data_IF_930013704777
#
_entry.id   IF_930013704777
#
_cell.length_a   1.000
_cell.length_b   1.000
_cell.length_c   1.000
_cell.angle_alpha   90.00
_cell.angle_beta   90.00
_cell.angle_gamma   90.00
#
_symmetry.space_group_name_H-M   'P 1'
#
loop_
_entity.id
_entity.type
_entity.pdbx_description
1 polymer ?
#
# COMPACT_ATOMS: atom_id res chain seq x y z
N UNK A 1 8.42 11.25 -0.15
CA UNK A 1 7.18 10.62 -0.16
C UNK A 1 6.08 11.58 0.44
N UNK A 2 5.88 12.20 -0.23
CA UNK A 2 4.67 13.60 0.63
C UNK A 2 3.66 12.46 1.40
N UNK A 3 3.23 13.00 2.33
CA UNK A 3 1.60 12.93 3.05
C UNK A 3 0.60 12.01 2.27
N UNK A 4 0.60 12.94 0.61
CA UNK A 4 -0.32 12.41 -0.17
C UNK A 4 -0.26 11.08 -0.62
N UNK A 5 1.02 10.15 -0.54
CA UNK A 5 0.91 8.93 -0.78
C UNK A 5 -0.09 7.99 0.29
N UNK A 6 0.57 8.31 1.30
CA UNK A 6 0.03 7.24 2.35
C UNK A 6 -1.58 7.40 2.26
N UNK A 7 -2.17 9.07 2.38
CA UNK A 7 -3.50 8.87 2.24
C UNK A 7 -4.19 8.67 1.02
N UNK A 8 -3.57 8.37 0.13
CA UNK A 8 -4.03 7.87 -1.29
C UNK A 8 -4.39 6.19 -1.24
N UNK A 9 -3.61 5.94 -0.61
CA UNK A 9 -3.54 4.34 -0.22
C UNK A 9 -4.83 3.86 1.12
N UNK A 10 -4.48 5.11 1.94
CA UNK A 10 -6.01 4.67 2.87
C UNK A 10 -7.22 5.17 2.35
N UNK A 11 -7.41 6.01 0.97
CA UNK A 11 -8.83 6.51 0.50
C UNK A 11 -9.16 4.82 -0.56
N UNK A 12 -7.75 4.36 -1.01
CA UNK A 12 -8.37 3.17 -2.20
C UNK A 12 -9.01 1.90 -0.92
N UNK A 13 -7.96 1.37 0.12
CA UNK A 13 -8.37 0.65 0.88
C UNK A 13 -9.90 0.94 1.70
N UNK A 14 -10.14 2.15 1.96
CA UNK A 14 -11.54 2.51 2.43
C UNK A 14 -12.34 2.46 1.29
N UNK A 15 -12.25 2.39 0.09
CA UNK A 15 -13.39 2.52 -0.84
C UNK A 15 -13.93 0.84 -1.35
N UNK A 16 -12.13 -0.05 -1.35
CA UNK A 16 -12.53 -1.26 -1.35
C UNK A 16 -12.69 -2.22 -0.33
N UNK A 17 -12.94 -1.71 0.97
CA UNK A 17 -13.68 -1.92 2.36
C UNK A 17 -15.63 -1.95 2.13
N UNK A 18 -15.65 -0.52 1.34
CA UNK A 18 -17.25 -0.38 1.00
C UNK A 18 -17.51 -1.40 0.22
N UNK A 19 -17.01 -1.57 -1.16
CA UNK A 19 -16.84 -2.54 -1.92
C UNK A 19 -16.86 -3.97 -1.86
N UNK A 20 -16.57 -4.06 -0.61
CA UNK A 20 -16.23 -5.72 -0.23
C UNK A 20 -15.17 -6.40 -0.94
N UNK A 21 -14.06 -5.44 -1.18
CA UNK A 21 -12.82 -6.54 -2.41
C UNK A 21 -11.95 -5.66 -2.04
N UNK A 22 -10.68 -6.74 -1.92
CA UNK A 22 -9.36 -7.01 -1.77
C UNK A 22 -8.42 -5.88 -2.63
N UNK A 23 -7.48 -5.37 -2.06
CA UNK A 23 -7.14 -5.48 -0.08
C UNK A 23 -7.85 -4.01 0.09
N UNK A 24 -8.60 -4.64 1.42
CA UNK A 24 -9.11 -3.83 2.08
C UNK A 24 -8.70 -3.35 3.37
N UNK A 25 -7.36 -3.71 3.78
CA UNK A 25 -6.56 -3.02 4.42
C UNK A 25 -5.09 -3.52 4.52
N UNK A 26 -4.16 -2.84 5.46
CA UNK A 26 -2.56 -2.98 5.24
C UNK A 26 -2.14 -4.43 5.39
N UNK A 27 -3.19 -5.06 6.39
CA UNK A 27 -3.20 -6.49 6.54
C UNK A 27 -3.27 -7.76 5.65
N UNK A 28 -3.94 -7.14 4.59
CA UNK A 28 -4.35 -7.71 3.20
C UNK A 28 -3.02 -7.18 1.92
N UNK A 29 -2.85 -5.97 2.24
CA UNK A 29 -1.27 -6.06 1.38
C UNK A 29 -0.13 -6.73 2.21
N UNK A 30 0.15 -7.03 3.16
CA UNK A 30 0.85 -7.75 4.09
C UNK A 30 0.94 -9.12 3.07
N UNK A 31 -0.05 -9.83 3.53
CA UNK A 31 -0.71 -11.11 3.44
C UNK A 31 -0.38 -11.61 1.61
N UNK A 32 -0.82 -10.64 0.79
CA UNK A 32 -0.57 -10.99 -0.44
C UNK A 32 0.92 -10.96 -0.98
N UNK A 33 1.93 -9.80 -0.67
CA UNK A 33 3.03 -10.03 -0.44
C UNK A 33 3.97 -10.52 0.01
N UNK A 34 3.82 -11.22 1.33
CA UNK A 34 4.54 -11.66 2.19
C UNK A 34 5.44 -10.99 2.98
N UNK A 35 4.94 -9.94 3.40
CA UNK A 35 5.61 -8.99 4.41
C UNK A 35 4.73 -8.80 5.79
N UNK A 36 5.56 -8.58 6.23
CA UNK A 36 4.90 -8.22 7.81
C UNK A 36 4.18 -6.28 8.01
N UNK A 37 2.98 -6.49 8.48
CA UNK A 37 2.33 -5.55 8.57
C UNK A 37 2.89 -4.48 9.05
N UNK A 38 3.71 -4.45 10.14
CA UNK A 38 4.87 -2.91 10.17
C UNK A 38 5.77 -2.61 9.44
N UNK A 39 6.25 -3.69 8.31
CA UNK A 39 7.05 -3.00 7.23
C UNK A 39 5.84 -2.55 6.34
N UNK A 40 4.73 -3.53 5.72
CA UNK A 40 3.92 -2.36 5.21
C UNK A 40 3.90 -1.07 5.33
N UNK A 41 3.27 -0.93 6.82
CA UNK A 41 2.99 0.38 7.38
C UNK A 41 4.43 1.55 6.82
N UNK A 42 5.72 0.77 7.27
CA UNK A 42 6.71 1.70 7.30
C UNK A 42 6.82 2.25 5.48
N UNK A 43 6.70 1.31 4.57
CA UNK A 43 6.71 1.17 3.19
C UNK A 43 5.85 2.62 2.84
N UNK A 44 4.62 2.29 3.06
CA UNK A 44 3.66 3.39 2.83
C UNK A 44 3.75 4.71 3.52
N UNK A 45 3.97 4.67 4.73
CA UNK A 45 4.74 6.52 5.25
C UNK A 45 6.20 6.64 4.79
N UNK A 46 6.97 5.78 3.58
CA UNK A 46 7.91 6.56 3.41
C UNK A 46 9.19 6.49 4.49
N UNK A 47 9.05 5.77 5.38
CA UNK A 47 9.78 5.00 6.35
C UNK A 47 11.12 4.67 6.42
N UNK A 48 11.38 3.74 4.86
CA UNK A 48 12.05 2.78 4.70
C UNK A 48 13.17 3.78 3.52
N UNK A 49 14.31 2.79 3.09
CA UNK A 49 15.30 3.43 2.31
C UNK A 49 14.83 3.39 1.35
N UNK A 50 15.51 4.81 0.33
CA UNK A 50 14.84 4.99 -1.11
C UNK A 50 15.78 4.35 -1.83
N UNK A 51 15.36 2.81 -2.23
CA UNK A 51 16.00 2.25 -2.75
C UNK A 51 15.19 1.66 -4.13
N UNK A 52 15.92 1.64 -5.60
CA UNK A 52 15.09 0.74 -6.41
C UNK A 52 13.91 -0.39 -5.68
N UNK A 53 14.64 -0.95 -4.89
CA UNK A 53 13.22 -2.33 -4.96
C UNK A 53 12.26 -1.60 -3.77
N UNK A 54 12.71 -0.61 -3.27
CA UNK A 54 11.19 -0.14 -2.30
C UNK A 54 10.78 0.85 -3.56
N UNK A 55 10.93 1.56 -4.05
CA UNK A 55 10.11 2.17 -5.47
C UNK A 55 9.66 1.00 -6.31
N UNK A 56 10.27 0.04 -6.95
CA UNK A 56 9.38 -1.34 -7.28
C UNK A 56 8.24 -1.63 -6.22
N UNK A 57 8.43 -1.84 -5.35
CA UNK A 57 7.27 -2.46 -4.46
C UNK A 57 6.38 -1.60 -4.65
N UNK A 58 6.21 -0.31 -4.08
CA UNK A 58 5.60 0.36 -4.24
C UNK A 58 4.66 0.77 -5.39
N UNK A 59 4.77 0.74 -6.51
CA UNK A 59 4.34 0.86 -7.31
C UNK A 59 3.73 -1.05 -7.56
N UNK A 60 3.78 -1.80 -7.58
CA UNK A 60 3.10 -3.00 -6.97
C UNK A 60 2.01 -3.06 -6.03
N UNK A 61 2.57 -2.16 -5.02
CA UNK A 61 1.03 -1.88 -4.29
C UNK A 61 -0.01 -1.03 -4.81
N UNK A 62 0.31 0.28 -4.99
CA UNK A 62 -0.15 1.47 -6.07
C UNK A 62 -1.63 0.37 -6.81
N UNK A 63 -0.72 -0.53 -7.86
CA UNK A 63 -1.16 -1.31 -8.53
C UNK A 63 -2.62 -2.47 -8.02
N UNK A 64 -2.04 -2.95 -7.05
CA UNK A 64 -2.47 -3.59 -5.82
C UNK A 64 -4.06 -3.17 -5.17
N UNK A 65 -4.05 -2.31 -4.76
CA UNK A 65 -5.09 -0.85 -4.45
C UNK A 65 -5.68 -0.56 -5.29
N UNK A 66 -5.67 -0.94 -6.35
CA UNK A 66 -6.13 0.03 -7.59
C UNK A 66 -6.10 1.48 -7.70
N UNK A 67 -4.61 2.11 -7.44
CA UNK A 67 -4.47 3.73 -7.39
C UNK A 67 -4.56 4.09 -9.43
N UNK A 68 -3.93 2.93 -9.52
CA UNK A 68 -4.27 3.12 -11.17
C UNK A 68 -5.51 3.25 -12.30
N UNK A 69 -6.60 2.90 -11.27
CA UNK A 69 -7.84 3.47 -12.32
C UNK A 69 -8.33 4.99 -12.62
#
# INVERSE_FOLDING_TARGET
>A
MSYEFADAILICLKRNKRMGIKPSSQTDIAKHFGLSKPYVNQLINGRVANSNNTKKRLEEIKRYVGMDN
#
